data_IF_888908773593
#
_entry.id   IF_888908773593
#
_cell.length_a   1.000
_cell.length_b   1.000
_cell.length_c   1.000
_cell.angle_alpha   90.00
_cell.angle_beta   90.00
_cell.angle_gamma   90.00
#
_symmetry.space_group_name_H-M   'P 1'
#
loop_
_entity.id
_entity.type
_entity.pdbx_description
1 polymer ?
#
# COMPACT_ATOMS: atom_id res chain seq x y z
N UNK A 1 0.08 -30.73 16.81
CA UNK A 1 1.84 -30.23 16.86
C UNK A 1 2.48 -29.65 17.67
N UNK A 2 3.61 -30.27 17.92
CA UNK A 2 5.11 -30.07 18.39
C UNK A 2 5.33 -28.97 19.24
N UNK A 3 5.28 -28.71 20.73
CA UNK A 3 5.91 -27.37 20.67
C UNK A 3 7.26 -27.04 20.40
N UNK A 4 8.02 -28.18 19.98
CA UNK A 4 9.73 -27.71 19.30
C UNK A 4 9.32 -27.08 17.95
N UNK A 5 8.19 -27.42 16.94
CA UNK A 5 8.54 -26.59 15.86
C UNK A 5 8.00 -25.40 16.31
N UNK A 6 6.75 -24.71 17.19
CA UNK A 6 6.73 -23.39 17.33
C UNK A 6 7.79 -22.87 18.00
N UNK A 7 8.94 -23.92 18.78
CA UNK A 7 9.76 -22.92 19.28
C UNK A 7 11.16 -22.49 18.30
N UNK A 8 10.89 -23.28 16.90
CA UNK A 8 11.99 -23.08 16.00
C UNK A 8 11.23 -21.58 15.28
N UNK A 9 10.33 -21.50 15.56
CA UNK A 9 9.67 -19.96 15.06
C UNK A 9 9.59 -18.83 16.05
N UNK A 10 10.08 -19.64 17.38
CA UNK A 10 10.16 -18.05 18.28
C UNK A 10 11.26 -18.70 19.16
N UNK A 11 12.46 -18.37 18.34
CA UNK A 11 13.97 -18.45 18.91
C UNK A 11 14.29 -17.40 19.83
N UNK A 12 13.42 -16.33 20.61
CA UNK A 12 13.96 -15.47 21.09
C UNK A 12 12.74 -15.94 22.81
N UNK A 13 12.30 -17.23 22.67
CA UNK A 13 11.84 -17.75 23.77
C UNK A 13 12.68 -18.56 24.70
N UNK A 14 14.25 -18.87 23.87
CA UNK A 14 15.59 -19.34 24.37
C UNK A 14 16.05 -18.12 25.63
N UNK A 15 16.41 -17.21 23.69
CA UNK A 15 17.18 -16.02 24.92
C UNK A 15 16.34 -15.06 23.88
N UNK A 16 16.03 -13.46 24.39
CA UNK A 16 15.46 -12.52 24.26
C UNK A 16 16.60 -12.23 22.58
N UNK A 17 17.87 -12.10 23.16
CA UNK A 17 18.83 -11.32 21.91
C UNK A 17 18.96 -12.24 20.35
N UNK A 18 18.36 -13.71 20.59
CA UNK A 18 17.97 -14.67 19.04
C UNK A 18 17.17 -13.57 17.93
N UNK A 19 16.23 -12.82 18.72
CA UNK A 19 15.81 -12.12 17.60
C UNK A 19 16.23 -11.62 16.65
N UNK A 20 17.89 -11.27 17.22
CA UNK A 20 18.85 -10.36 16.42
C UNK A 20 19.25 -11.64 15.05
N UNK A 21 19.16 -12.87 15.66
CA UNK A 21 19.36 -13.98 14.38
C UNK A 21 18.30 -14.05 13.37
N UNK A 22 17.23 -13.55 13.54
CA UNK A 22 16.11 -13.57 12.49
C UNK A 22 16.28 -13.31 11.36
N UNK A 23 16.20 -14.03 10.79
CA UNK A 23 16.45 -13.69 9.05
C UNK A 23 16.24 -12.58 8.27
N UNK A 24 14.78 -12.41 8.58
CA UNK A 24 14.30 -10.79 8.06
C UNK A 24 14.83 -9.97 8.78
N UNK A 25 14.70 -9.73 10.50
CA UNK A 25 15.71 -8.72 11.16
C UNK A 25 17.35 -8.55 10.23
N UNK A 26 17.87 -9.80 9.99
CA UNK A 26 19.49 -9.55 9.57
C UNK A 26 19.33 -9.18 8.02
N UNK A 27 18.75 -9.06 7.71
CA UNK A 27 18.29 -8.89 5.90
C UNK A 27 17.85 -7.09 6.16
N UNK A 28 17.27 -6.94 7.26
CA UNK A 28 16.57 -5.53 6.93
C UNK A 28 17.83 -4.78 7.80
N UNK A 29 19.09 -5.52 8.59
CA UNK A 29 20.07 -4.50 9.03
C UNK A 29 21.13 -4.82 7.94
N UNK A 30 21.49 -5.65 7.28
CA UNK A 30 22.13 -5.83 6.30
C UNK A 30 22.27 -4.63 5.23
N UNK A 31 20.51 -4.42 4.83
CA UNK A 31 20.16 -3.50 3.72
C UNK A 31 20.92 -2.15 4.05
N UNK A 32 21.59 -1.52 2.75
CA UNK A 32 22.10 -0.31 2.55
C UNK A 32 21.02 0.79 3.41
N UNK A 33 19.54 0.92 2.80
CA UNK A 33 18.59 1.81 3.68
C UNK A 33 17.89 0.87 4.56
N UNK A 34 17.98 1.59 5.23
CA UNK A 34 16.97 0.82 6.47
C UNK A 34 16.02 1.96 7.17
N UNK A 35 14.80 1.82 6.85
CA UNK A 35 13.91 2.20 7.66
C UNK A 35 12.87 0.83 8.64
N UNK A 36 11.67 1.56 9.91
CA UNK A 36 10.86 1.27 10.16
C UNK A 36 9.86 1.80 9.77
N UNK A 37 8.26 0.92 9.13
CA UNK A 37 7.61 1.42 8.48
C UNK A 37 7.02 1.77 9.50
N UNK A 38 5.92 3.05 9.30
CA UNK A 38 5.22 3.99 9.59
C UNK A 38 3.78 3.76 10.63
N UNK A 39 3.58 2.47 9.84
CA UNK A 39 2.15 1.61 10.18
C UNK A 39 2.83 0.35 11.49
N UNK A 40 4.09 0.49 11.95
CA UNK A 40 3.84 -0.32 12.95
C UNK A 40 3.61 0.33 14.36
N UNK A 41 2.96 2.38 14.01
CA UNK A 41 2.65 3.12 15.42
C UNK A 41 0.76 2.92 15.31
N UNK A 42 0.70 2.43 14.40
CA UNK A 42 -0.58 2.29 13.96
C UNK A 42 -1.68 0.66 14.64
N UNK A 43 -1.03 -0.20 14.84
CA UNK A 43 -1.13 -1.19 14.87
C UNK A 43 -1.50 -0.93 16.53
N UNK A 44 -2.38 -1.59 17.23
CA UNK A 44 -3.02 -1.39 18.55
C UNK A 44 -2.71 -2.37 19.85
N UNK A 45 -1.91 -2.02 20.60
CA UNK A 45 -1.07 -3.42 21.44
C UNK A 45 -2.46 -2.98 22.52
N UNK A 46 -3.66 -2.32 22.61
CA UNK A 46 -4.61 -2.45 24.01
C UNK A 46 -4.91 -3.98 23.49
N UNK A 47 -5.17 -4.57 24.76
CA UNK A 47 -6.23 -5.79 24.85
C UNK A 47 -7.51 -4.80 25.17
N UNK A 48 -8.83 -6.14 24.46
CA UNK A 48 -8.20 -7.10 23.13
C UNK A 48 -8.24 -6.52 21.67
N UNK A 49 -7.49 -6.82 21.16
CA UNK A 49 -7.39 -6.06 19.54
C UNK A 49 -7.45 -7.26 18.64
N UNK A 50 -7.63 -7.10 17.73
CA UNK A 50 -7.67 -7.78 16.65
C UNK A 50 -7.43 -7.52 15.22
N UNK A 51 -6.02 -6.81 15.28
CA UNK A 51 -5.25 -6.34 13.78
C UNK A 51 -5.60 -7.08 13.11
N UNK A 52 -5.05 -6.08 11.36
CA UNK A 52 -5.55 -6.95 10.11
C UNK A 52 -4.19 -6.23 9.22
N UNK A 53 -3.16 -6.35 9.27
CA UNK A 53 -2.32 -5.94 8.01
C UNK A 53 -2.29 -6.36 6.58
N UNK A 54 -3.01 -5.88 5.77
CA UNK A 54 -3.25 -5.67 4.41
C UNK A 54 -1.95 -5.31 3.60
N UNK A 55 -1.94 -5.77 2.37
CA UNK A 55 -1.21 -4.80 1.05
C UNK A 55 -0.42 -5.97 0.25
N UNK A 56 0.12 -5.31 -0.65
CA UNK A 56 0.91 -6.41 -2.07
C UNK A 56 2.01 -6.89 -1.17
N UNK A 57 2.43 -8.24 -1.83
CA UNK A 57 3.28 -8.65 -1.17
C UNK A 57 4.85 -7.98 -1.26
N UNK A 58 5.82 -8.54 -0.63
CA UNK A 58 6.89 -7.77 -0.78
C UNK A 58 7.13 -6.70 -0.19
N UNK A 59 6.19 -5.91 0.43
CA UNK A 59 5.58 -4.77 0.65
C UNK A 59 6.68 -4.44 2.06
N UNK A 60 7.31 -5.96 2.84
CA UNK A 60 7.59 -5.94 3.93
C UNK A 60 6.64 -6.17 5.50
N UNK A 61 5.34 -7.53 5.15
CA UNK A 61 4.79 -7.03 6.44
C UNK A 61 5.16 -7.86 7.18
N UNK A 62 6.10 -9.20 6.89
CA UNK A 62 7.04 -10.06 7.68
C UNK A 62 7.55 -9.45 8.41
N UNK A 63 8.92 -8.50 7.45
CA UNK A 63 9.72 -7.64 8.46
C UNK A 63 9.11 -6.62 9.60
N UNK A 64 7.87 -6.02 9.04
CA UNK A 64 7.35 -5.27 10.04
C UNK A 64 6.72 -6.16 11.19
N UNK A 65 6.09 -6.90 10.95
CA UNK A 65 5.82 -8.27 12.05
C UNK A 65 7.20 -8.50 12.87
N UNK A 66 8.34 -8.82 12.72
CA UNK A 66 9.40 -9.20 12.93
C UNK A 66 10.01 -7.51 13.86
N UNK A 67 10.34 -6.42 13.44
CA UNK A 67 10.30 -5.25 13.62
C UNK A 67 9.69 -4.92 15.18
N UNK A 68 8.12 -5.41 15.00
CA UNK A 68 7.19 -5.24 16.58
C UNK A 68 7.85 -5.98 17.51
N UNK A 69 8.34 -7.31 17.15
CA UNK A 69 8.53 -8.02 17.72
C UNK A 69 9.84 -8.13 18.54
N UNK A 70 10.81 -7.38 17.95
CA UNK A 70 11.91 -6.87 18.50
C UNK A 70 11.72 -5.69 19.54
N UNK A 71 10.87 -4.51 19.23
CA UNK A 71 10.21 -3.32 19.15
C UNK A 71 9.99 -3.61 21.95
N UNK A 72 8.85 -4.78 21.30
CA UNK A 72 8.11 -5.56 22.19
C UNK A 72 9.13 -5.78 23.37
N UNK A 73 10.56 -6.88 22.61
CA UNK A 73 11.20 -7.04 23.70
C UNK A 73 12.51 -6.53 24.59
N UNK A 74 12.54 -5.37 23.91
CA UNK A 74 13.58 -4.16 23.99
C UNK A 74 12.73 -3.69 25.09
N UNK A 75 11.03 -3.67 25.11
CA UNK A 75 10.54 -2.99 25.81
C UNK A 75 10.04 -3.16 27.10
N UNK A 76 11.10 -5.08 27.32
CA UNK A 76 11.02 -5.81 28.25
C UNK A 76 9.85 -6.77 28.60
N UNK A 77 8.77 -6.63 27.61
CA UNK A 77 7.91 -7.76 27.55
C UNK A 77 8.59 -9.32 27.44
N UNK A 78 7.71 -9.72 28.44
CA UNK A 78 8.20 -11.12 28.43
C UNK A 78 7.89 -11.80 27.30
N UNK A 79 9.32 -12.80 27.09
CA UNK A 79 9.87 -13.61 26.06
C UNK A 79 8.68 -14.30 25.52
N UNK A 80 8.16 -15.07 26.32
CA UNK A 80 7.03 -16.23 26.22
C UNK A 80 5.61 -15.94 25.75
N UNK A 81 5.31 -14.23 26.19
CA UNK A 81 3.90 -13.60 26.43
C UNK A 81 4.04 -13.27 24.57
N UNK A 82 5.15 -13.58 23.55
CA UNK A 82 5.09 -13.23 22.33
C UNK A 82 5.13 -14.58 21.44
N UNK A 83 4.39 -14.37 20.95
CA UNK A 83 4.15 -15.62 19.83
C UNK A 83 3.68 -15.28 18.50
N UNK A 84 4.75 -15.62 17.67
CA UNK A 84 4.86 -15.70 15.49
C UNK A 84 4.43 -16.99 15.47
N UNK A 85 3.97 -17.20 14.43
CA UNK A 85 3.60 -18.34 13.48
C UNK A 85 3.48 -18.15 12.12
N UNK A 86 4.21 -18.30 11.50
CA UNK A 86 3.94 -18.08 9.92
C UNK A 86 3.33 -19.50 9.34
N UNK A 87 1.64 -19.05 8.85
CA UNK A 87 1.27 -19.89 8.21
C UNK A 87 1.18 -20.36 6.67
N UNK A 88 1.73 -20.17 6.10
CA UNK A 88 2.52 -20.56 4.81
C UNK A 88 2.60 -21.99 4.49
N UNK A 89 2.69 -23.17 5.51
CA UNK A 89 2.61 -24.39 5.43
C UNK A 89 1.18 -24.89 6.22
N UNK A 90 0.50 -24.47 6.68
CA UNK A 90 -0.61 -24.97 7.03
C UNK A 90 -1.53 -25.24 5.58
N UNK A 91 -2.84 -26.24 5.85
CA UNK A 91 -3.65 -26.39 4.77
C UNK A 91 -4.82 -26.24 5.15
N UNK A 92 -5.69 -26.28 6.24
CA UNK A 92 -6.48 -25.40 6.56
C UNK A 92 -6.88 -24.89 8.20
N UNK A 93 -8.08 -24.62 8.70
CA UNK A 93 -8.37 -24.20 9.90
C UNK A 93 -8.11 -25.35 10.92
N UNK A 94 -8.19 -26.66 10.89
CA UNK A 94 -7.78 -27.66 11.22
C UNK A 94 -6.39 -27.28 12.51
N UNK A 95 -5.65 -27.45 11.12
CA UNK A 95 -4.02 -27.28 11.54
C UNK A 95 -3.62 -26.08 12.52
N UNK A 96 -4.15 -24.87 12.13
CA UNK A 96 -4.43 -23.84 12.47
C UNK A 96 -4.88 -23.79 14.10
N UNK A 97 -5.55 -24.26 14.27
CA UNK A 97 -6.35 -24.53 15.20
C UNK A 97 -5.27 -24.91 16.60
N UNK A 98 -4.41 -26.82 16.10
CA UNK A 98 -3.42 -27.50 16.67
C UNK A 98 -2.57 -26.16 17.20
N UNK A 99 -2.05 -25.61 16.31
CA UNK A 99 -1.28 -24.32 16.49
C UNK A 99 -1.59 -23.47 17.45
N UNK A 100 -2.83 -23.08 17.81
CA UNK A 100 -3.29 -22.23 18.71
C UNK A 100 -3.08 -23.07 20.34
N UNK A 101 -3.66 -24.30 20.28
CA UNK A 101 -3.58 -24.77 21.01
C UNK A 101 -2.18 -25.16 21.84
N UNK A 102 -1.37 -25.87 21.23
CA UNK A 102 -0.36 -25.88 21.42
C UNK A 102 0.62 -24.86 22.54
N UNK A 103 -0.02 -23.52 21.85
CA UNK A 103 0.58 -22.48 22.34
C UNK A 103 -0.32 -22.04 23.12
N UNK A 104 -1.25 -22.53 23.85
CA UNK A 104 -2.19 -21.69 24.50
C UNK A 104 -1.90 -22.94 25.84
N UNK A 105 -1.41 -24.15 25.75
CA UNK A 105 -0.88 -25.53 26.90
C UNK A 105 0.14 -24.58 27.15
N UNK A 106 1.20 -24.49 26.28
CA UNK A 106 2.56 -23.81 26.60
C UNK A 106 2.60 -22.55 27.47
N UNK A 107 1.44 -21.45 27.47
CA UNK A 107 1.05 -20.09 27.63
C UNK A 107 0.45 -20.85 29.48
N UNK A 108 -0.19 -21.52 29.75
CA UNK A 108 -0.74 -21.90 30.62
C UNK A 108 0.33 -22.69 31.68
N UNK A 109 1.56 -23.01 31.10
CA UNK A 109 2.23 -23.82 31.64
C UNK A 109 3.37 -22.73 32.21
N UNK A 110 3.39 -21.85 31.81
CA UNK A 110 3.74 -20.17 32.32
C UNK A 110 3.32 -19.42 33.33
N UNK A 111 2.00 -19.68 33.46
CA UNK A 111 0.69 -19.11 34.14
C UNK A 111 0.80 -17.56 33.32
N UNK A 112 0.83 -17.42 31.70
CA UNK A 112 0.44 -16.55 31.35
C UNK A 112 -0.79 -15.95 31.22
N UNK A 113 -1.23 -15.01 31.14
CA UNK A 113 -2.62 -14.51 31.30
C UNK A 113 -2.95 -13.42 30.03
N UNK A 114 -2.13 -13.14 29.22
CA UNK A 114 -2.34 -12.16 28.15
C UNK A 114 -1.21 -12.27 26.86
N UNK A 115 -1.41 -11.90 26.08
CA UNK A 115 -0.40 -12.72 24.92
C UNK A 115 -0.23 -11.31 23.47
N UNK A 116 0.66 -11.50 22.68
CA UNK A 116 1.08 -10.81 21.06
C UNK A 116 1.25 -12.00 20.49
N UNK A 117 0.30 -12.08 19.84
CA UNK A 117 -0.14 -13.29 19.16
C UNK A 117 -0.10 -12.11 17.44
N UNK A 118 1.08 -12.91 16.92
CA UNK A 118 1.50 -12.89 15.21
C UNK A 118 1.24 -13.95 14.63
N UNK A 119 0.45 -13.76 13.54
CA UNK A 119 0.09 -14.66 12.69
C UNK A 119 0.11 -14.45 11.43
N UNK A 120 1.33 -14.54 10.68
CA UNK A 120 1.84 -14.34 9.45
C UNK A 120 0.98 -14.93 7.97
N UNK A 121 0.86 -14.62 7.22
CA UNK A 121 0.45 -15.50 5.46
C UNK A 121 -1.01 -16.07 6.43
N UNK A 122 -1.88 -15.56 7.00
CA UNK A 122 -2.93 -16.38 7.85
C UNK A 122 -3.82 -16.48 6.99
N UNK A 123 -3.86 -16.13 5.77
CA UNK A 123 -4.77 -16.57 4.24
C UNK A 123 -4.57 -17.61 3.78
N UNK A 124 -3.58 -18.40 4.13
CA UNK A 124 -3.39 -19.83 2.98
C UNK A 124 -3.51 -20.78 3.99
N UNK A 125 -4.19 -21.12 5.14
CA UNK A 125 -5.52 -22.37 5.47
C UNK A 125 -5.99 -21.83 5.14
N UNK A 126 -7.17 -22.57 4.53
CA UNK A 126 -8.26 -22.71 4.11
C UNK A 126 -9.25 -22.41 5.41
N UNK A 127 -10.24 -21.66 5.16
CA UNK A 127 -11.24 -21.48 5.80
C UNK A 127 -10.53 -20.91 7.60
N UNK A 128 -9.29 -20.21 7.66
CA UNK A 128 -8.63 -19.95 8.41
C UNK A 128 -9.34 -18.80 10.23
N UNK A 129 -10.27 -18.55 8.93
CA UNK A 129 -11.37 -17.41 9.95
C UNK A 129 -12.10 -18.25 10.83
N UNK A 130 -12.39 -19.36 11.00
CA UNK A 130 -13.41 -19.80 11.67
C UNK A 130 -12.52 -20.40 13.10
N UNK A 131 -11.90 -20.69 12.86
CA UNK A 131 -9.92 -20.82 14.04
C UNK A 131 -10.66 -19.75 14.87
N UNK A 132 -10.09 -17.96 14.50
CA UNK A 132 -9.94 -17.49 15.20
C UNK A 132 -11.37 -16.46 15.87
N UNK A 133 -12.58 -17.32 14.76
CA UNK A 133 -13.79 -16.58 15.57
C UNK A 133 -14.47 -17.45 16.47
N UNK A 134 -13.55 -18.91 16.72
CA UNK A 134 -14.07 -19.56 17.18
C UNK A 134 -13.46 -19.25 19.27
N UNK A 135 -12.03 -18.77 19.18
CA UNK A 135 -11.19 -18.07 20.12
C UNK A 135 -11.84 -17.27 20.51
N UNK A 136 -12.47 -16.22 20.16
CA UNK A 136 -13.30 -15.15 20.27
C UNK A 136 -14.00 -15.19 20.87
N UNK A 137 -14.64 -16.00 20.27
CA UNK A 137 -16.38 -15.77 20.91
C UNK A 137 -15.97 -16.73 22.20
N UNK A 138 -15.25 -17.87 22.02
CA UNK A 138 -14.77 -18.75 23.53
C UNK A 138 -14.42 -17.39 24.82
N UNK A 139 -14.04 -16.64 24.07
CA UNK A 139 -13.39 -15.67 25.41
C UNK A 139 -11.86 -15.95 25.58
N UNK A 140 -11.20 -16.56 24.99
CA UNK A 140 -9.80 -17.53 24.74
C UNK A 140 -8.89 -16.22 24.64
N UNK A 141 -8.75 -15.12 23.81
CA UNK A 141 -8.28 -14.15 22.98
C UNK A 141 -8.50 -12.75 23.84
N UNK A 142 -9.67 -12.76 24.92
CA UNK A 142 -10.07 -11.40 25.66
C UNK A 142 -8.33 -10.36 26.29
N UNK A 143 -8.03 -11.34 26.38
CA UNK A 143 -6.73 -10.49 27.00
C UNK A 143 -5.22 -9.98 25.96
N UNK A 144 -5.43 -11.02 24.40
CA UNK A 144 -4.87 -11.01 23.81
C UNK A 144 -4.62 -9.46 22.96
N UNK A 145 -3.30 -9.76 22.03
CA UNK A 145 -3.25 -8.72 21.08
C UNK A 145 -2.94 -9.40 19.75
N UNK A 146 -3.64 -9.87 18.86
CA UNK A 146 -3.44 -10.32 17.75
C UNK A 146 -3.13 -9.31 16.36
N UNK A 147 -2.12 -9.75 15.81
CA UNK A 147 -1.80 -9.06 14.68
C UNK A 147 -1.51 -10.27 13.32
N UNK A 148 -2.56 -10.09 12.54
CA UNK A 148 -2.29 -11.01 11.28
C UNK A 148 -2.34 -10.53 10.07
N UNK A 149 -1.37 -11.02 8.99
CA UNK A 149 -1.01 -10.44 7.75
C UNK A 149 -1.96 -11.67 6.71
N UNK A 150 -1.83 -11.62 5.95
CA UNK A 150 -2.32 -11.85 4.49
C UNK A 150 -1.70 -10.86 3.50
N UNK A 151 -0.95 -12.20 2.20
CA UNK A 151 -0.43 -11.43 1.15
C UNK A 151 -1.79 -11.09 -0.18
N UNK A 152 -2.68 -12.62 0.31
CA UNK A 152 -3.91 -12.53 -0.51
C UNK A 152 -4.83 -11.18 0.09
N UNK A 153 -4.80 -9.96 -0.20
CA UNK A 153 -5.66 -9.12 0.82
C UNK A 153 -6.65 -9.06 -0.56
N UNK A 154 -6.86 -9.61 -1.33
CA UNK A 154 -8.26 -9.76 -2.04
C UNK A 154 -8.91 -11.00 -1.29
N UNK A 155 -8.68 -11.95 -0.83
CA UNK A 155 -8.87 -13.38 -0.07
C UNK A 155 -9.41 -12.61 1.33
N UNK A 156 -8.11 -12.15 2.17
CA UNK A 156 -8.18 -11.35 3.63
C UNK A 156 -9.41 -10.20 3.72
N UNK A 157 -9.37 -9.25 2.87
CA UNK A 157 -10.08 -8.13 2.92
C UNK A 157 -12.01 -9.14 3.09
N UNK A 158 -12.51 -9.48 2.33
CA UNK A 158 -13.21 -10.37 2.20
C UNK A 158 -13.56 -11.27 3.24
N UNK A 159 -12.65 -11.95 4.20
CA UNK A 159 -12.95 -12.51 5.18
C UNK A 159 -12.88 -11.83 6.20
N UNK A 160 -12.28 -11.31 6.44
CA UNK A 160 -12.29 -10.00 7.39
C UNK A 160 -13.49 -9.01 7.80
N UNK A 161 -14.57 -9.30 6.73
CA UNK A 161 -15.73 -8.43 6.53
C UNK A 161 -16.30 -9.64 7.56
N UNK A 162 -15.86 -10.67 7.51
CA UNK A 162 -16.69 -11.42 8.51
C UNK A 162 -16.47 -11.55 9.81
N UNK A 163 -15.72 -10.29 10.37
CA UNK A 163 -15.26 -10.33 11.97
C UNK A 163 -16.56 -9.06 12.41
N UNK A 164 -17.71 -8.89 11.80
CA UNK A 164 -18.58 -7.84 12.69
C UNK A 164 -18.44 -7.78 14.44
N UNK A 165 -18.12 -7.02 15.31
CA UNK A 165 -17.63 -6.72 16.18
C UNK A 165 -16.93 -7.60 17.24
N UNK A 166 -16.08 -8.00 16.38
CA UNK A 166 -14.97 -8.65 16.88
C UNK A 166 -13.46 -8.15 17.11
N UNK A 167 -13.61 -7.11 16.60
CA UNK A 167 -12.10 -6.42 16.63
C UNK A 167 -11.45 -6.03 17.91
N UNK A 168 -12.54 -5.65 18.76
CA UNK A 168 -12.13 -4.44 20.08
C UNK A 168 -11.31 -3.44 19.58
N UNK A 169 -10.12 -3.61 20.09
CA UNK A 169 -9.59 -1.96 19.65
C UNK A 169 -8.85 -1.57 18.54
N UNK A 170 -9.23 -3.24 17.95
CA UNK A 170 -7.98 -4.05 16.61
C UNK A 170 -8.28 -2.86 15.26
N UNK A 171 -7.31 -2.57 13.89
CA UNK A 171 -7.58 -1.93 13.04
C UNK A 171 -6.99 -2.56 11.86
N UNK A 172 -7.70 -2.46 10.74
CA UNK A 172 -7.34 -2.65 9.77
C UNK A 172 -6.44 -1.55 9.15
N UNK A 173 -5.06 -1.93 9.11
CA UNK A 173 -3.93 -1.28 8.34
C UNK A 173 -3.54 -1.41 6.90
N UNK A 174 -3.08 -0.90 6.23
CA UNK A 174 -3.47 -0.95 5.05
C UNK A 174 -1.42 -0.46 4.59
N UNK A 175 -0.43 -1.43 4.62
CA UNK A 175 0.97 -1.11 4.40
C UNK A 175 1.05 -1.13 2.56
N UNK A 176 1.80 -0.15 2.28
CA UNK A 176 1.77 0.30 1.26
C UNK A 176 3.36 0.29 0.43
N UNK A 177 3.85 0.34 -0.92
CA UNK A 177 4.88 0.86 -0.93
C UNK A 177 5.28 2.36 -0.63
N UNK A 178 6.55 2.63 -0.54
CA UNK A 178 6.84 4.10 0.33
C UNK A 178 6.45 5.46 -0.44
N UNK A 179 5.49 6.02 -0.01
CA UNK A 179 5.34 7.18 -0.73
C UNK A 179 6.39 7.84 -0.91
N UNK A 180 6.08 9.29 -1.45
CA UNK A 180 7.64 10.31 -1.91
C UNK A 180 7.84 10.91 -0.53
N UNK A 181 6.92 10.67 0.45
CA UNK A 181 7.49 11.39 1.65
C UNK A 181 8.27 10.40 2.50
N UNK A 182 8.07 9.28 2.27
CA UNK A 182 8.31 8.36 3.60
C UNK A 182 9.84 7.61 2.21
N UNK A 183 9.77 8.13 1.28
CA UNK A 183 11.09 7.88 0.33
C UNK A 183 12.66 8.95 0.94
N UNK A 184 11.94 10.01 0.68
CA UNK A 184 12.87 11.18 1.38
C UNK A 184 13.05 10.71 2.86
N UNK A 185 12.65 10.18 3.75
CA UNK A 185 12.75 9.45 5.74
C UNK A 185 14.19 8.79 4.90
N UNK A 186 13.89 7.76 4.04
CA UNK A 186 15.28 6.92 3.62
C UNK A 186 16.21 7.12 2.95
N UNK A 187 16.11 8.11 2.30
CA UNK A 187 17.48 8.81 1.48
C UNK A 187 17.84 9.71 2.04
N UNK A 188 16.97 10.73 2.49
CA UNK A 188 17.27 11.89 3.32
C UNK A 188 16.86 12.13 4.45
N UNK A 189 17.34 11.50 5.57
CA UNK A 189 16.57 11.47 7.01
C UNK A 189 16.71 13.52 7.52
N UNK A 190 18.05 14.01 7.32
CA UNK A 190 18.31 15.50 7.58
C UNK A 190 17.19 16.21 7.20
N UNK A 191 16.56 16.06 5.40
CA UNK A 191 15.81 16.74 5.14
C UNK A 191 14.64 16.54 5.61
N UNK A 192 13.91 15.40 5.97
CA UNK A 192 12.83 14.76 6.14
C UNK A 192 12.30 15.45 7.68
N UNK A 193 13.60 15.31 8.76
CA UNK A 193 12.95 16.17 9.40
C UNK A 193 12.77 17.74 9.55
N UNK A 194 12.97 18.23 8.73
CA UNK A 194 12.89 19.59 8.40
C UNK A 194 11.77 20.36 7.44
N UNK A 195 10.96 19.18 6.90
CA UNK A 195 9.94 19.33 6.04
C UNK A 195 8.50 19.23 6.42
N UNK A 196 7.60 20.18 6.76
CA UNK A 196 6.50 20.14 7.42
C UNK A 196 5.42 19.03 6.70
N UNK A 197 3.98 19.26 7.13
CA UNK A 197 3.37 17.98 6.49
C UNK A 197 1.97 18.61 6.87
N UNK A 198 1.18 18.76 5.95
CA UNK A 198 -0.03 19.28 5.85
C UNK A 198 -1.11 18.41 7.11
N UNK A 199 -2.26 18.96 7.21
CA UNK A 199 -3.33 18.26 8.51
C UNK A 199 -4.18 18.29 7.20
N UNK A 200 -4.30 19.13 6.41
CA UNK A 200 -5.89 19.52 6.16
C UNK A 200 -5.67 19.80 4.14
N UNK A 201 -6.04 19.69 3.34
CA UNK A 201 -5.76 19.86 1.85
C UNK A 201 -6.32 21.35 1.78
N UNK A 202 -6.24 22.50 2.54
CA UNK A 202 -6.74 24.11 2.51
C UNK A 202 -5.34 24.83 1.95
N UNK A 203 -6.17 25.64 0.54
CA UNK A 203 -5.17 26.34 0.13
C UNK A 203 -3.85 27.21 0.68
N UNK A 204 -4.29 28.03 1.42
CA UNK A 204 -3.55 28.57 2.88
C UNK A 204 -2.48 27.89 3.35
N UNK A 205 -2.74 26.60 3.81
CA UNK A 205 -1.61 25.66 4.50
C UNK A 205 -1.05 24.82 3.65
N UNK A 206 -1.44 24.76 2.52
CA UNK A 206 -0.55 24.09 1.46
C UNK A 206 0.31 25.00 0.68
N UNK A 207 0.06 25.96 0.51
CA UNK A 207 1.51 27.07 0.21
C UNK A 207 2.22 27.83 1.16
N UNK A 208 1.60 27.59 2.79
CA UNK A 208 2.44 28.17 3.74
C UNK A 208 3.28 27.14 3.86
N UNK A 209 3.23 25.58 3.89
CA UNK A 209 4.03 24.58 3.99
C UNK A 209 4.76 24.26 2.64
N UNK A 210 4.37 24.58 1.61
CA UNK A 210 5.52 24.41 0.75
C UNK A 210 6.56 25.41 0.51
N UNK A 211 6.08 26.67 0.88
CA UNK A 211 7.50 28.17 1.03
C UNK A 211 7.98 27.24 1.58
N UNK A 212 7.46 26.60 3.01
CA UNK A 212 8.55 26.28 4.32
C UNK A 212 9.69 24.97 3.67
N UNK A 213 9.06 24.27 2.95
CA UNK A 213 9.93 23.22 2.41
C UNK A 213 10.83 23.71 0.98
N UNK A 214 10.64 24.82 0.06
CA UNK A 214 11.17 25.91 -0.66
C UNK A 214 13.06 25.93 -0.57
N UNK A 215 13.11 25.88 0.40
CA UNK A 215 14.93 26.10 0.79
C UNK A 215 15.78 24.57 0.49
N UNK A 216 14.75 23.31 0.42
CA UNK A 216 15.38 22.52 0.01
C UNK A 216 14.74 21.70 -1.29
N UNK A 217 14.16 22.34 -1.88
CA UNK A 217 13.58 22.28 -3.59
C UNK A 217 14.77 21.43 -4.22
N UNK A 218 15.78 21.42 -4.85
CA UNK A 218 16.63 20.91 -5.44
C UNK A 218 16.91 19.67 -5.15
N UNK A 219 17.19 19.40 -3.76
CA UNK A 219 17.58 18.10 -3.22
C UNK A 219 16.48 17.45 -3.01
N UNK A 220 15.15 17.45 -3.20
CA UNK A 220 13.59 17.34 -3.24
C UNK A 220 13.23 17.11 -4.67
N UNK A 221 13.60 17.70 -5.63
CA UNK A 221 13.74 17.38 -7.25
C UNK A 221 14.68 16.54 -7.60
N UNK A 222 15.70 16.17 -6.88
CA UNK A 222 16.44 14.75 -7.60
C UNK A 222 16.57 13.93 -6.74
N UNK A 223 15.64 13.54 -5.26
CA UNK A 223 14.69 12.47 -4.86
C UNK A 223 13.64 12.60 -5.63
N UNK A 224 12.94 13.07 -6.11
CA UNK A 224 11.74 12.88 -6.72
C UNK A 224 11.81 12.19 -8.32
N UNK A 225 12.74 12.58 -8.56
CA UNK A 225 13.67 11.81 -10.34
C UNK A 225 13.86 10.82 -9.81
N UNK A 226 14.52 10.45 -8.90
CA UNK A 226 14.96 8.62 -8.36
C UNK A 226 13.68 8.32 -7.73
N UNK A 227 13.01 8.60 -7.00
CA UNK A 227 11.70 8.14 -7.37
C UNK A 227 10.51 7.50 -8.47
N UNK A 228 10.39 8.30 -9.25
CA UNK A 228 10.09 7.77 -10.62
C UNK A 228 10.76 6.50 -11.12
N UNK A 229 11.90 6.64 -10.69
CA UNK A 229 12.70 5.58 -11.63
C UNK A 229 13.03 4.39 -11.32
N UNK A 230 12.81 3.85 -9.84
CA UNK A 230 12.75 2.91 -8.63
C UNK A 230 11.42 2.76 -7.69
N UNK A 231 10.44 3.51 -7.47
CA UNK A 231 9.30 3.22 -6.91
C UNK A 231 9.73 3.57 -5.53
N UNK A 232 8.58 3.08 -4.54
CA UNK A 232 8.74 2.75 -3.45
C UNK A 232 8.84 0.93 -2.51
N UNK A 233 8.65 0.26 -3.88
CA UNK A 233 8.72 -1.14 -3.14
C UNK A 233 10.09 -1.42 -3.02
N UNK A 234 10.49 -1.73 -1.22
CA UNK A 234 11.08 -2.64 -0.93
C UNK A 234 12.58 -2.99 -1.10
N UNK A 235 12.36 -3.96 -2.27
CA UNK A 235 13.34 -4.14 -3.07
C UNK A 235 14.41 -3.73 -3.46
N UNK A 236 13.68 -3.08 -4.34
CA UNK A 236 14.41 -2.32 -4.88
C UNK A 236 14.56 -0.30 -4.41
N UNK A 237 13.86 -0.28 -3.49
CA UNK A 237 14.42 0.86 -2.27
C UNK A 237 15.73 0.48 -1.90
N UNK A 238 16.01 -0.94 -1.54
CA UNK A 238 17.20 -0.95 -1.15
C UNK A 238 18.66 -1.10 -1.82
N UNK A 239 18.06 -1.77 -3.07
CA UNK A 239 18.80 -2.13 -3.99
C UNK A 239 19.15 -0.80 -4.79
N UNK A 240 18.80 0.51 -4.40
CA UNK A 240 18.81 1.88 -5.27
C UNK A 240 18.49 1.56 -6.81
N UNK A 241 17.75 0.61 -6.97
CA UNK A 241 17.37 0.20 -9.31
C UNK A 241 16.89 -0.91 -8.67
N UNK A 242 15.98 -1.14 -9.79
CA UNK A 242 14.99 -1.60 -10.28
C UNK A 242 16.26 -3.19 -11.36
N UNK A 243 17.05 -3.73 -10.62
CA UNK A 243 17.36 -5.18 -11.21
C UNK A 243 16.40 -6.22 -11.54
N UNK A 244 16.95 -6.76 -12.62
CA UNK A 244 16.10 -7.85 -13.37
C UNK A 244 15.86 -9.01 -12.07
N UNK A 245 16.91 -9.76 -11.32
CA UNK A 245 16.02 -9.98 -10.17
C UNK A 245 15.02 -10.00 -9.45
N UNK A 246 14.75 -8.01 -9.06
CA UNK A 246 13.60 -7.65 -8.43
C UNK A 246 12.44 -7.72 -9.45
N UNK A 247 12.41 -7.64 -11.22
CA UNK A 247 11.39 -8.15 -11.32
C UNK A 247 11.14 -9.33 -11.60
N UNK A 248 11.85 -10.20 -11.52
CA UNK A 248 11.40 -11.55 -12.01
C UNK A 248 10.59 -11.73 -10.57
N UNK A 249 11.55 -11.56 -9.05
CA UNK A 249 10.63 -11.54 -8.06
C UNK A 249 9.34 -11.31 -7.95
N UNK A 250 9.11 -10.13 -8.19
CA UNK A 250 7.36 -9.54 -8.43
C UNK A 250 6.88 -10.67 -9.68
N UNK A 251 7.19 -10.59 -10.61
CA UNK A 251 6.69 -10.87 -11.36
C UNK A 251 5.85 -12.81 -11.18
N UNK A 252 6.96 -13.25 -10.64
CA UNK A 252 6.77 -14.68 -9.67
C UNK A 252 5.86 -14.79 -9.43
N UNK A 253 5.49 -13.61 -8.04
CA UNK A 253 4.60 -12.95 -6.95
C UNK A 253 3.37 -13.14 -7.99
N UNK A 254 3.14 -12.19 -8.76
CA UNK A 254 1.79 -11.96 -9.60
C UNK A 254 1.11 -13.42 -10.15
N UNK A 255 2.26 -13.97 -10.63
CA UNK A 255 1.80 -15.39 -11.66
C UNK A 255 1.21 -16.17 -10.49
N UNK A 256 1.46 -16.37 -9.40
CA UNK A 256 1.25 -17.20 -7.97
C UNK A 256 -0.11 -17.03 -7.39
N UNK A 257 -0.06 -15.92 -7.49
CA UNK A 257 -1.74 -15.42 -7.03
C UNK A 257 -2.56 -15.42 -8.15
N UNK A 258 -2.80 -15.32 -9.45
CA UNK A 258 -3.15 -15.40 -10.70
C UNK A 258 -3.41 -16.86 -10.40
N UNK A 259 -2.64 -17.64 -10.79
CA UNK A 259 -2.56 -19.45 -10.43
C UNK A 259 -3.93 -19.87 -9.27
N UNK A 260 -3.38 -19.28 -7.95
CA UNK A 260 -4.61 -19.21 -7.14
C UNK A 260 -5.73 -19.00 -7.28
N UNK A 261 -5.91 -18.23 -8.32
CA UNK A 261 -7.91 -17.35 -8.55
C UNK A 261 -7.83 -18.08 -10.08
N UNK A 262 -7.23 -18.73 -10.53
CA UNK A 262 -7.68 -19.23 -11.85
C UNK A 262 -7.88 -18.53 -13.01
N UNK A 263 -6.67 -17.58 -13.07
CA UNK A 263 -6.86 -16.38 -13.65
C UNK A 263 -5.63 -16.38 -15.01
N UNK A 264 -6.00 -16.51 -16.64
CA UNK A 264 -4.89 -16.75 -17.23
C UNK A 264 -3.89 -15.47 -16.95
N UNK A 265 -2.39 -15.45 -17.13
CA UNK A 265 -1.61 -14.70 -17.04
C UNK A 265 -1.84 -13.98 -18.21
N UNK A 266 -2.00 -14.73 -19.61
CA UNK A 266 -1.58 -14.11 -21.06
C UNK A 266 -2.13 -12.83 -20.70
N UNK A 267 -3.72 -13.46 -20.45
CA UNK A 267 -5.08 -11.90 -20.34
C UNK A 267 -4.51 -10.60 -19.54
N UNK A 268 -3.93 -11.29 -18.52
CA UNK A 268 -3.25 -9.96 -17.45
C UNK A 268 -2.58 -9.10 -17.82
N UNK A 269 -1.40 -9.88 -19.15
CA UNK A 269 -0.36 -8.88 -19.75
C UNK A 269 -1.15 -8.19 -20.60
N UNK A 270 -2.29 -8.54 -21.45
CA UNK A 270 -2.70 -7.91 -22.67
C UNK A 270 -3.75 -6.66 -21.56
N UNK A 271 -3.85 -6.52 -20.67
CA UNK A 271 -4.43 -5.60 -19.59
C UNK A 271 -3.76 -4.65 -19.14
N UNK A 272 -2.44 -5.61 -18.56
CA UNK A 272 -1.04 -4.56 -18.25
C UNK A 272 -1.10 -3.50 -19.32
N UNK A 273 -0.56 -4.33 -20.41
CA UNK A 273 -0.26 -3.59 -21.76
C UNK A 273 -1.15 -2.47 -22.36
N UNK A 274 -2.42 -2.92 -22.31
CA UNK A 274 -3.73 -1.36 -22.62
C UNK A 274 -3.31 -0.55 -21.75
N UNK A 275 -3.17 -0.68 -20.60
CA UNK A 275 -2.90 0.27 -19.43
C UNK A 275 -1.73 0.84 -19.64
N UNK A 276 -0.64 0.68 -20.18
CA UNK A 276 0.26 1.07 -20.66
C UNK A 276 0.72 2.25 -21.86
N UNK A 277 -0.33 1.86 -22.45
CA UNK A 277 -0.50 2.66 -24.42
C UNK A 277 -1.68 3.31 -24.24
N UNK A 278 -2.73 3.34 -23.11
CA UNK A 278 -3.36 4.01 -23.10
C UNK A 278 -3.46 5.37 -21.75
N UNK A 279 -2.46 5.30 -21.22
CA UNK A 279 -2.61 6.25 -20.04
C UNK A 279 -1.57 7.39 -20.38
N UNK A 280 -2.25 8.32 -20.25
CA UNK A 280 -3.20 9.02 -19.07
C UNK A 280 -4.83 8.91 -19.22
N UNK A 281 -5.04 8.51 -20.12
CA UNK A 281 -5.99 9.22 -21.11
C UNK A 281 -7.36 7.72 -20.06
N UNK A 282 -8.60 8.70 -20.08
CA UNK A 282 -9.76 7.57 -19.93
C UNK A 282 -9.93 6.22 -20.81
N UNK A 283 -10.65 4.85 -19.67
CA UNK A 283 -9.92 4.00 -20.51
C UNK A 283 -11.51 3.81 -20.79
N UNK A 284 -11.93 3.25 -22.06
CA UNK A 284 -13.23 2.34 -22.04
C UNK A 284 -12.78 0.73 -21.89
N UNK A 285 -13.50 -0.01 -21.18
CA UNK A 285 -13.42 -1.33 -21.54
C UNK A 285 -13.51 -2.44 -22.60
N UNK A 286 -14.64 -1.53 -23.03
CA UNK A 286 -14.91 -1.81 -24.75
C UNK A 286 -13.64 -2.13 -25.65
N UNK A 287 -13.20 -0.58 -25.48
CA UNK A 287 -11.70 -0.32 -26.47
C UNK A 287 -10.67 -1.53 -26.22
N UNK A 288 -10.82 -1.78 -24.56
CA UNK A 288 -9.98 -2.68 -24.69
C UNK A 288 -10.21 -3.87 -24.82
N UNK A 289 -11.12 -4.93 -24.58
CA UNK A 289 -11.37 -5.76 -25.35
C UNK A 289 -11.44 -6.23 -26.58
N UNK A 290 -11.48 -4.84 -27.19
CA UNK A 290 -11.45 -5.01 -28.65
C UNK A 290 -9.75 -5.20 -29.09
N UNK A 291 -9.38 -4.18 -28.82
CA UNK A 291 -8.13 -3.94 -29.48
C UNK A 291 -6.82 -4.73 -28.52
N UNK A 292 -7.10 -5.64 -27.68
CA UNK A 292 -6.40 -6.30 -27.03
C UNK A 292 -7.05 -7.68 -27.25
N UNK A 293 -7.97 -7.77 -28.11
CA UNK A 293 -8.11 -9.66 -28.39
C UNK A 293 -8.59 -10.26 -26.96
N UNK A 294 -9.44 -9.41 -26.00
CA UNK A 294 -9.96 -9.72 -24.83
C UNK A 294 -11.55 -10.31 -25.14
N UNK A 295 -12.39 -11.33 -24.85
CA UNK A 295 -13.22 -12.16 -25.22
C UNK A 295 -14.41 -10.94 -25.03
N UNK A 296 -14.17 -10.45 -23.64
CA UNK A 296 -15.78 -9.66 -23.24
C UNK A 296 -14.86 -8.52 -22.16
N UNK A 297 -15.66 -6.97 -22.39
CA UNK A 297 -15.35 -6.06 -21.24
C UNK A 297 -15.37 -6.37 -20.26
N UNK A 298 -16.68 -7.43 -19.67
CA UNK A 298 -16.81 -8.25 -18.67
C UNK A 298 -15.54 -8.47 -18.16
N UNK A 299 -14.91 -9.41 -19.16
CA UNK A 299 -13.46 -9.97 -18.46
C UNK A 299 -12.05 -9.30 -18.42
N UNK A 300 -12.24 -8.01 -19.18
CA UNK A 300 -11.11 -6.48 -18.54
C UNK A 300 -12.02 -6.29 -17.16
N UNK A 301 -13.07 -6.10 -16.96
CA UNK A 301 -13.22 -5.73 -15.64
C UNK A 301 -13.23 -6.31 -14.73
N UNK A 302 -13.21 -7.96 -14.75
CA UNK A 302 -13.23 -8.57 -13.90
C UNK A 302 -11.55 -8.67 -13.67
N UNK A 303 -10.42 -8.58 -14.34
CA UNK A 303 -8.65 -8.65 -14.38
C UNK A 303 -8.74 -7.19 -13.82
N UNK A 304 -9.02 -6.17 -14.14
CA UNK A 304 -8.99 -4.94 -13.37
C UNK A 304 -9.54 -4.67 -11.87
N UNK A 305 -10.56 -5.33 -11.93
CA UNK A 305 -10.87 -5.77 -10.09
C UNK A 305 -9.95 -6.57 -9.59
N UNK A 306 -9.34 -7.67 -9.99
CA UNK A 306 -8.56 -8.27 -9.75
C UNK A 306 -6.90 -7.56 -9.56
N UNK A 307 -6.42 -7.16 -10.24
CA UNK A 307 -5.35 -6.16 -10.25
C UNK A 307 -5.77 -4.94 -9.23
N UNK A 308 -6.54 -4.43 -8.70
CA UNK A 308 -6.50 -3.20 -8.04
C UNK A 308 -6.68 -4.07 -6.34
N UNK A 309 -7.37 -5.37 -6.65
CA UNK A 309 -7.70 -6.10 -4.61
C UNK A 309 -6.20 -6.40 -4.55
N UNK A 310 -4.96 -6.78 -5.83
CA UNK A 310 -3.73 -7.33 -5.87
C UNK A 310 -2.83 -6.09 -5.53
N UNK A 311 -2.99 -4.72 -5.44
CA UNK A 311 -2.85 -3.76 -5.24
C UNK A 311 -1.55 -3.48 -6.35
N UNK A 312 -1.96 -3.27 -7.34
CA UNK A 312 -1.11 -3.43 -8.63
C UNK A 312 -1.65 -1.90 -9.77
N UNK A 313 -2.80 -1.27 -9.32
CA UNK A 313 -3.47 -0.63 -9.74
C UNK A 313 -4.78 -0.19 -9.19
N UNK A 314 -4.95 1.43 -9.60
CA UNK A 314 -6.40 2.25 -8.61
C UNK A 314 -6.83 2.45 -9.72
N UNK A 315 -8.15 2.18 -9.43
CA UNK A 315 -8.97 2.94 -10.85
C UNK A 315 -9.93 3.94 -10.14
N UNK A 316 -9.32 5.08 -11.00
CA UNK A 316 -10.26 6.70 -10.38
C UNK A 316 -11.84 6.46 -11.46
N UNK A 317 -13.17 6.67 -11.32
CA UNK A 317 -13.95 6.80 -11.80
C UNK A 317 -14.07 8.20 -11.96
N UNK A 318 -15.11 8.82 -13.18
CA UNK A 318 -15.86 9.68 -13.27
C UNK A 318 -16.63 10.51 -12.27
N UNK A 319 -16.55 11.43 -11.46
CA UNK A 319 -17.07 12.02 -10.76
C UNK A 319 -18.97 12.95 -11.37
N UNK A 320 -19.80 12.56 -11.27
CA UNK A 320 -20.79 13.44 -10.98
C UNK A 320 -20.71 14.38 -9.56
N UNK A 321 -20.27 15.86 -10.05
CA UNK A 321 -20.17 16.69 -9.43
C UNK A 321 -21.98 17.76 -8.89
N UNK A 322 -22.85 17.62 -9.20
CA UNK A 322 -23.98 17.61 -9.04
C UNK A 322 -24.48 17.00 -7.81
N UNK A 323 -24.35 15.92 -7.76
CA UNK A 323 -24.15 14.77 -6.85
C UNK A 323 -23.49 13.99 -6.17
N UNK A 324 -22.32 14.03 -6.42
CA UNK A 324 -21.13 14.21 -5.56
C UNK A 324 -20.56 12.60 -5.54
N UNK A 325 -20.90 11.99 -6.59
CA UNK A 325 -20.83 10.42 -6.97
C UNK A 325 -20.25 9.83 -7.90
N UNK A 326 -19.79 8.63 -7.48
CA UNK A 326 -18.82 8.19 -8.92
C UNK A 326 -20.13 7.99 -10.29
N UNK A 327 -19.46 7.89 -11.49
CA UNK A 327 -20.27 7.22 -12.54
C UNK A 327 -19.70 6.72 -13.23
N UNK A 328 -20.67 5.10 -12.73
CA UNK A 328 -20.19 3.60 -13.07
C UNK A 328 -19.65 3.14 -15.09
N UNK A 329 -20.85 4.33 -15.51
CA UNK A 329 -21.43 4.08 -16.73
C UNK A 329 -19.59 4.68 -17.98
N UNK A 330 -19.31 5.75 -16.84
CA UNK A 330 -18.32 6.98 -17.76
C UNK A 330 -16.82 5.79 -17.82
N UNK A 331 -16.32 5.89 -19.00
CA UNK A 331 -14.60 5.88 -19.14
C UNK A 331 -14.14 5.81 -17.46
N UNK A 332 -12.75 5.28 -17.61
CA UNK A 332 -12.08 5.05 -15.90
C UNK A 332 -10.53 5.38 -16.40
N UNK A 333 -10.01 6.30 -15.57
CA UNK A 333 -8.67 6.31 -15.81
C UNK A 333 -8.26 5.44 -14.61
N UNK A 334 -6.85 4.69 -14.94
CA UNK A 334 -6.62 3.40 -14.12
C UNK A 334 -5.02 3.79 -13.61
N UNK A 335 -4.65 4.07 -12.84
CA UNK A 335 -3.17 4.76 -12.47
C UNK A 335 -2.65 3.07 -11.59
N UNK A 336 -1.28 2.99 -11.39
CA UNK A 336 -0.84 2.18 -10.88
C UNK A 336 -0.31 2.54 -9.69
N UNK A 337 -0.17 2.10 -8.48
CA UNK A 337 -0.23 2.40 -7.18
C UNK A 337 1.53 2.67 -6.70
N UNK A 338 2.08 2.15 -7.60
CA UNK A 338 3.89 3.08 -7.69
C UNK A 338 4.80 2.88 -9.06
N UNK A 339 5.30 3.57 -9.18
CA UNK A 339 6.26 3.65 -10.50
C UNK A 339 6.74 2.08 -10.72
N UNK A 340 7.15 1.43 -9.91
CA UNK A 340 7.83 0.41 -9.76
C UNK A 340 6.95 -0.41 -11.11
N UNK A 341 5.75 -0.56 -11.53
CA UNK A 341 4.72 -1.49 -12.24
C UNK A 341 5.21 -0.60 -13.82
N UNK A 342 5.38 0.33 -14.12
CA UNK A 342 5.81 0.84 -15.30
C UNK A 342 7.11 -0.25 -16.03
N UNK A 343 7.71 -0.08 -15.06
CA UNK A 343 9.19 -0.33 -15.49
C UNK A 343 9.19 -2.56 -15.28
N UNK A 344 8.18 -2.72 -14.29
CA UNK A 344 7.87 -4.07 -14.32
C UNK A 344 7.28 -4.45 -16.03
N UNK A 345 5.78 -3.86 -15.73
CA UNK A 345 5.12 -4.21 -17.19
C UNK A 345 5.71 -3.61 -18.37
N UNK A 346 6.42 -2.93 -18.81
CA UNK A 346 7.28 -2.28 -19.68
C UNK A 346 8.07 -3.07 -20.41
N UNK A 347 8.75 -4.01 -19.49
CA UNK A 347 10.09 -5.44 -19.91
C UNK A 347 8.75 -6.43 -19.86
N UNK A 348 8.17 -7.03 -19.35
CA UNK A 348 7.36 -8.16 -19.39
C UNK A 348 6.12 -8.03 -20.40
N UNK A 349 5.66 -7.08 -20.98
CA UNK A 349 4.52 -6.71 -22.20
C UNK A 349 5.53 -6.09 -23.32
N UNK A 350 6.86 -6.43 -23.27
CA UNK A 350 7.57 -5.85 -24.19
C UNK A 350 7.07 -4.45 -25.15
N UNK A 351 6.76 -3.52 -24.35
CA UNK A 351 6.13 -2.33 -24.37
C UNK A 351 7.49 -1.07 -24.17
N UNK A 352 7.16 -0.18 -24.80
CA UNK A 352 7.99 0.98 -24.54
C UNK A 352 7.53 1.73 -23.10
N UNK A 353 8.26 2.32 -22.22
CA UNK A 353 8.51 2.87 -21.16
C UNK A 353 7.29 4.08 -21.79
N UNK A 354 6.43 4.37 -20.94
CA UNK A 354 5.43 6.03 -21.26
C UNK A 354 6.52 7.57 -20.58
N UNK A 355 5.86 8.35 -21.73
CA UNK A 355 7.08 9.79 -20.82
C UNK A 355 6.74 9.94 -19.54
N UNK A 356 7.65 10.36 -19.22
CA UNK A 356 7.93 10.72 -17.70
C UNK A 356 6.42 11.71 -17.16
N UNK A 357 6.01 12.76 -18.19
CA UNK A 357 4.20 13.35 -18.28
C UNK A 357 3.66 12.48 -17.44
N UNK A 358 3.34 11.14 -17.91
CA UNK A 358 2.72 9.84 -17.63
C UNK A 358 3.15 9.81 -16.26
N UNK A 359 3.95 9.21 -15.78
CA UNK A 359 4.13 8.45 -14.74
C UNK A 359 3.92 9.40 -13.41
N UNK A 360 4.67 10.94 -13.72
CA UNK A 360 3.92 12.33 -12.67
C UNK A 360 2.89 12.29 -12.71
N UNK A 361 1.87 12.16 -13.22
CA UNK A 361 0.43 12.16 -13.59
C UNK A 361 0.07 10.70 -12.68
N UNK A 362 0.38 9.91 -12.70
CA UNK A 362 0.20 8.49 -12.42
C UNK A 362 0.52 8.53 -10.57
N UNK A 363 1.77 9.35 -10.47
CA UNK A 363 2.09 9.50 -9.06
C UNK A 363 1.23 9.96 -8.24
N UNK A 364 1.00 11.19 -9.01
CA UNK A 364 -0.07 12.26 -8.21
C UNK A 364 -1.21 11.21 -7.73
N UNK A 365 -1.61 10.80 -8.59
CA UNK A 365 -3.01 10.08 -8.34
C UNK A 365 -3.15 9.09 -7.82
N UNK A 366 -2.13 8.47 -7.44
CA UNK A 366 -1.83 7.37 -6.61
C UNK A 366 -1.44 7.58 -5.37
N UNK A 367 -0.99 8.91 -5.23
CA UNK A 367 -0.70 9.43 -3.31
C UNK A 367 -1.91 9.90 -3.07
N UNK A 368 -2.22 10.95 -3.80
CA UNK A 368 -3.99 11.29 -3.24
C UNK A 368 -5.12 9.87 -3.34
N UNK A 369 -4.87 9.15 -3.64
CA UNK A 369 -5.85 7.99 -3.11
C UNK A 369 -5.51 6.93 -2.80
N UNK A 370 -4.33 6.97 -2.26
CA UNK A 370 -3.63 6.56 -0.73
C UNK A 370 -4.85 7.00 0.75
N UNK A 371 -5.11 8.60 0.61
CA UNK A 371 -5.54 9.08 1.70
C UNK A 371 -7.08 9.97 1.47
N UNK A 372 -7.46 10.06 0.07
CA UNK A 372 -8.76 10.18 -0.15
C UNK A 372 -9.39 9.08 -1.13
N UNK A 373 -10.93 9.62 -1.17
CA UNK A 373 -11.88 9.18 -2.09
C UNK A 373 -11.19 9.81 -3.77
N UNK A 374 -10.77 9.25 -3.98
CA UNK A 374 -10.00 10.06 -5.35
C UNK A 374 -10.75 9.62 -7.24
N UNK A 375 -11.29 10.80 -7.76
CA UNK A 375 -11.92 10.23 -9.25
C UNK A 375 -11.25 11.48 -9.69
N UNK A 376 -11.44 11.35 -11.06
CA UNK A 376 -11.10 12.57 -12.57
C UNK A 376 -12.67 13.09 -12.73
N UNK A 377 -12.30 13.77 -13.24
CA UNK A 377 -13.24 14.86 -14.36
C UNK A 377 -13.29 15.43 -15.31
N UNK A 378 -13.83 15.11 -16.59
CA UNK A 378 -14.28 15.28 -17.93
C UNK A 378 -15.48 15.79 -18.29
N UNK A 379 -15.05 17.50 -19.21
CA UNK A 379 -16.27 17.57 -20.14
C UNK A 379 -15.55 18.29 -21.23
N UNK A 380 -15.28 19.49 -21.68
CA UNK A 380 -14.95 20.98 -21.98
C UNK A 380 -13.53 20.59 -21.69
N UNK A 381 -13.09 20.70 -20.03
CA UNK A 381 -11.91 20.33 -20.02
C UNK A 381 -11.80 18.94 -18.83
N UNK A 382 -10.72 18.20 -18.47
CA UNK A 382 -10.20 17.21 -17.80
C UNK A 382 -9.57 18.61 -16.40
N UNK A 383 -9.60 17.84 -15.64
CA UNK A 383 -9.19 17.92 -14.12
C UNK A 383 -8.58 16.37 -14.09
N UNK A 384 -7.19 16.13 -13.71
CA UNK A 384 -7.01 14.71 -13.83
C UNK A 384 -6.74 14.07 -12.37
N UNK A 385 -7.14 14.62 -11.43
CA UNK A 385 -7.44 13.64 -9.90
C UNK A 385 -8.08 15.10 -9.25
N UNK A 386 -9.54 14.39 -8.87
CA UNK A 386 -10.63 15.26 -8.02
C UNK A 386 -10.82 14.33 -6.80
N UNK A 387 -10.13 14.92 -5.29
CA UNK A 387 -10.27 13.64 -4.08
C UNK A 387 -11.95 15.23 -3.50
N UNK A 388 -12.62 13.95 -3.09
CA UNK A 388 -13.59 14.34 -1.98
C UNK A 388 -12.93 14.41 -0.23
N UNK A 389 -12.43 15.08 -0.10
CA UNK A 389 -12.47 15.85 1.84
C UNK A 389 -13.36 15.74 2.31
N UNK A 390 -13.18 17.38 3.19
CA UNK A 390 -14.12 18.37 3.93
C UNK A 390 -15.17 18.84 2.48
N UNK A 391 -14.24 19.27 1.35
CA UNK A 391 -14.26 20.19 0.26
C UNK A 391 -14.10 19.04 -1.22
N UNK A 392 -14.71 19.47 -2.67
CA UNK A 392 -14.11 18.62 -3.38
C UNK A 392 -13.08 19.43 -4.09
N UNK A 393 -12.33 18.90 -4.03
CA UNK A 393 -10.32 19.84 -4.26
C UNK A 393 -10.64 18.95 -5.74
N UNK A 394 -9.68 19.84 -6.94
CA UNK A 394 -9.34 19.31 -7.88
C UNK A 394 -7.63 19.40 -8.54
N UNK A 395 -6.96 18.70 -8.81
CA UNK A 395 -5.54 18.62 -9.03
C UNK A 395 -5.42 18.28 -10.56
N UNK A 396 -5.12 19.25 -11.50
CA UNK A 396 -4.27 19.42 -13.02
C UNK A 396 -2.72 18.90 -12.64
N UNK A 397 -2.27 18.47 -13.89
CA UNK A 397 -0.77 18.31 -13.57
C UNK A 397 -0.37 18.34 -14.55
N UNK A 398 0.84 18.81 -15.05
CA UNK A 398 1.31 19.81 -15.76
C UNK A 398 2.79 20.08 -15.63
N UNK A 399 3.78 18.58 -15.91
CA UNK A 399 5.06 18.22 -16.09
C UNK A 399 6.01 19.18 -17.06
N UNK A 400 5.63 20.28 -17.21
CA UNK A 400 6.17 21.87 -18.06
C UNK A 400 6.73 22.79 -17.14
N UNK A 401 7.72 24.13 -17.69
CA UNK A 401 8.29 25.19 -17.09
C UNK A 401 6.96 26.20 -17.50
N UNK A 402 5.73 25.94 -18.34
CA UNK A 402 4.07 26.98 -18.05
C UNK A 402 3.63 26.05 -17.92
N UNK A 403 2.38 26.97 -17.22
CA UNK A 403 1.23 26.59 -16.37
C UNK A 403 0.47 27.70 -16.71
N UNK A 404 -0.77 27.77 -16.95
CA UNK A 404 -2.00 28.72 -16.81
C UNK A 404 -2.14 29.20 -15.28
N UNK A 405 -3.05 30.25 -15.47
CA UNK A 405 -3.89 30.50 -14.18
C UNK A 405 -4.85 29.84 -13.60
N UNK A 406 -4.77 29.27 -12.94
CA UNK A 406 -6.01 28.28 -12.08
C UNK A 406 -6.66 28.61 -10.99
N UNK A 407 -6.26 29.76 -10.40
CA UNK A 407 -7.30 30.50 -9.56
C UNK A 407 -8.50 31.21 -9.94
N UNK A 408 -8.90 31.29 -11.22
CA UNK A 408 -10.03 31.43 -12.14
C UNK A 408 -10.72 30.75 -12.65
N UNK A 409 -10.25 29.48 -12.33
CA UNK A 409 -11.02 28.12 -13.20
C UNK A 409 -12.70 27.68 -12.13
N UNK A 410 -13.30 27.81 -12.61
CA UNK A 410 -14.60 27.07 -11.55
C UNK A 410 -15.04 26.29 -12.47
N UNK A 411 -15.34 24.77 -12.02
CA UNK A 411 -16.00 24.05 -12.15
C UNK A 411 -16.96 23.59 -11.38
N UNK A 412 -18.47 23.36 -11.57
CA UNK A 412 -19.42 23.05 -10.45
C UNK A 412 -19.11 23.24 -9.11
N UNK A 413 -19.13 21.96 -8.18
CA UNK A 413 -18.61 22.60 -7.02
C UNK A 413 -17.36 21.87 -6.59
N UNK A 414 -16.76 22.27 -7.26
CA UNK A 414 -15.07 22.31 -7.09
C UNK A 414 -14.66 23.44 -6.46
N UNK A 415 -14.05 23.73 -5.00
CA UNK A 415 -13.77 24.93 -4.38
C UNK A 415 -12.48 25.42 -4.70
N UNK A 416 -11.56 24.47 -4.98
CA UNK A 416 -10.01 25.24 -5.42
C UNK A 416 -9.42 23.84 -5.92
N UNK A 417 -8.82 24.35 -7.58
CA UNK A 417 -8.37 23.69 -8.52
C UNK A 417 -7.11 24.01 -8.41
N UNK A 418 -5.96 23.22 -8.08
CA UNK A 418 -4.43 23.56 -8.62
C UNK A 418 -3.70 22.80 -9.39
N UNK A 419 -2.74 23.95 -10.28
CA UNK A 419 -2.01 23.21 -10.86
C UNK A 419 -1.31 22.42 -10.38
N UNK A 420 -0.80 21.06 -10.48
CA UNK A 420 0.95 20.82 -10.24
C UNK A 420 1.56 20.67 -10.79
N UNK A 421 2.59 21.56 -11.16
CA UNK A 421 3.89 21.99 -11.89
C UNK A 421 5.16 21.29 -12.02
N UNK A 422 5.91 21.32 -12.24
CA UNK A 422 7.20 20.82 -12.63
C UNK A 422 8.02 21.49 -11.63
N UNK A 423 8.40 22.94 -11.51
CA UNK A 423 8.99 23.93 -10.81
C UNK A 423 8.59 25.23 -10.26
N UNK A 424 7.30 25.41 -11.06
CA UNK A 424 6.40 26.76 -10.60
C UNK A 424 5.96 26.80 -9.36
N UNK A 425 6.07 28.20 -8.14
CA UNK A 425 5.09 28.37 -7.42
C UNK A 425 4.30 29.74 -7.26
N UNK A 426 3.16 29.56 -7.56
CA UNK A 426 2.83 30.98 -7.34
C UNK A 426 0.81 30.65 -6.84
N UNK A 427 1.20 31.01 -5.66
CA UNK A 427 -0.21 31.25 -4.41
C UNK A 427 -1.19 31.78 -5.65
N UNK A 428 -0.82 32.91 -5.95
CA UNK A 428 -2.02 33.43 -6.66
C UNK A 428 -2.91 33.21 -8.04
N UNK A 429 -2.20 32.48 -8.49
CA UNK A 429 -2.50 31.29 -9.86
C UNK A 429 -2.89 29.98 -9.13
N UNK A 430 -2.53 29.51 -8.23
CA UNK A 430 -2.93 27.90 -7.44
C UNK A 430 -1.94 27.19 -8.26
N UNK A 431 -0.72 27.71 -8.29
CA UNK A 431 0.49 26.30 -9.00
C UNK A 431 1.66 26.04 -7.83
N UNK A 432 1.83 25.35 -7.93
CA UNK A 432 2.67 24.17 -6.77
C UNK A 432 3.41 23.02 -7.46
N UNK A 433 4.89 23.35 -6.98
CA UNK A 433 5.96 22.18 -7.41
C UNK A 433 5.02 20.42 -7.30
N UNK A 434 4.98 19.95 -8.20
CA UNK A 434 4.93 18.46 -7.77
C UNK A 434 5.20 17.73 -6.72
N UNK A 435 6.94 17.83 -6.75
CA UNK A 435 7.78 17.08 -5.68
C UNK A 435 7.54 17.36 -4.40
N UNK A 436 7.45 19.31 -4.29
CA UNK A 436 6.87 20.16 -3.29
C UNK A 436 5.73 19.23 -2.18
N UNK A 437 4.27 19.34 -2.90
CA UNK A 437 3.41 18.72 -2.45
C UNK A 437 2.85 17.44 -2.28
N UNK A 438 4.05 16.20 -3.28
CA UNK A 438 3.85 15.27 -2.60
C UNK A 438 4.87 15.21 -1.32
N UNK A 439 6.08 16.01 -1.24
CA UNK A 439 6.64 16.43 0.25
C UNK A 439 5.80 16.30 1.66
N UNK A 440 5.03 17.20 1.10
CA UNK A 440 4.74 17.62 2.39
C UNK A 440 3.04 17.42 2.58
N UNK A 441 2.54 16.28 1.37
CA UNK A 441 1.27 15.42 1.79
C UNK A 441 1.75 14.35 2.90
#
# INVERSE_FOLDING_TARGET
MELEILSKQNPWWKDKAEIENDEDIRKWKDGKRKWVPSEINEISLKPFSLNFIFGPRQVGKTTLLKLLIKKLLEEGVEKERIFYFRCDKLTDFKELDEVLKTYFEFRKSKNISSSFIFLDEVTFPKEWFRTIKFYIDTGDFKNDVLVLTGSLSMYLKKEVELFPGRRGFGKDIIMMPLTFREFIKVFSPEIYEKIPKIERIEKEEIFKKAYEALPYFDRIQELFKKYLKIGGFPLAVKNEEITQDVKESYWAWIKSDLAKIDRSEEIFKRIAKAILEKMPSAISLNSIAKEFDISTHKTVFEYLDVMEKMFIVKILYHIELDKIIPNLKKNRKICFVDPFFFYLFSDICLTNLPDESVLVENVVASHLSRKFDSFYWKNQREIDVVIRSEEIIGFEVKWSEKADDFSKIKIGKMRNIFCLTKDLIDKEKNLIPISLFLTIL
#
